data_IF_060948897031
#
_entry.id   IF_060948897031
#
_cell.length_a   1.000
_cell.length_b   1.000
_cell.length_c   1.000
_cell.angle_alpha   90.00
_cell.angle_beta   90.00
_cell.angle_gamma   90.00
#
_symmetry.space_group_name_H-M   'P 1'
#
loop_
_entity.id
_entity.type
_entity.pdbx_description
1 polymer ?
#
# COMPACT_ATOMS: atom_id res chain seq x y z
N UNK A 1 1.00 10.65 -2.37
CA UNK A 1 0.17 11.49 -0.93
C UNK A 1 1.31 12.45 -1.10
N UNK A 2 2.63 12.32 -1.28
CA UNK A 2 4.01 13.32 -0.95
C UNK A 2 4.46 13.43 0.59
N UNK A 3 4.19 12.33 0.73
CA UNK A 3 4.88 12.11 2.20
C UNK A 3 6.19 11.72 2.39
N UNK A 4 7.07 12.80 3.31
CA UNK A 4 8.39 12.56 3.32
C UNK A 4 8.78 11.88 4.80
N UNK A 5 7.97 11.73 5.72
CA UNK A 5 8.49 11.29 6.66
C UNK A 5 7.16 10.17 7.26
N UNK A 6 7.15 8.90 7.91
CA UNK A 6 6.49 7.80 8.39
C UNK A 6 6.86 8.11 9.60
N UNK A 7 5.78 8.39 10.60
CA UNK A 7 6.27 7.98 12.44
C UNK A 7 5.11 6.79 12.43
N UNK A 8 6.14 5.53 12.83
CA UNK A 8 5.73 4.05 13.22
C UNK A 8 6.13 3.37 14.02
N UNK A 9 5.79 2.15 14.52
CA UNK A 9 5.86 1.51 16.01
C UNK A 9 7.67 0.64 15.40
N UNK A 10 8.62 0.67 16.05
CA UNK A 10 9.93 0.12 15.75
C UNK A 10 9.49 -1.93 14.99
N UNK A 11 8.26 -2.16 15.29
CA UNK A 11 8.62 -3.47 14.80
C UNK A 11 7.81 -3.90 13.40
N UNK A 12 7.01 -2.29 13.02
CA UNK A 12 6.51 -2.45 11.37
C UNK A 12 7.52 -1.77 10.77
N UNK A 13 9.07 -0.82 10.55
CA UNK A 13 9.67 0.05 10.57
C UNK A 13 10.36 -1.55 9.08
N UNK A 14 10.52 -2.63 9.63
CA UNK A 14 11.08 -3.58 8.37
C UNK A 14 9.91 -3.68 7.58
N UNK A 15 8.62 -4.20 7.92
CA UNK A 15 7.58 -4.17 6.85
C UNK A 15 7.71 -2.98 5.58
N UNK A 16 7.43 -1.85 6.47
CA UNK A 16 7.55 -0.35 5.82
C UNK A 16 8.89 -0.38 4.47
N UNK A 17 9.89 -0.16 5.39
CA UNK A 17 10.91 -0.29 4.15
C UNK A 17 10.98 -1.50 3.54
N UNK A 18 10.47 -2.17 3.31
CA UNK A 18 10.99 -3.20 2.30
C UNK A 18 9.56 -3.18 0.99
N UNK A 19 8.00 -2.72 1.72
CA UNK A 19 7.25 -2.01 0.97
C UNK A 19 7.89 -0.72 -0.41
N UNK A 20 8.70 0.47 0.92
CA UNK A 20 9.36 1.31 -0.02
C UNK A 20 10.24 0.83 -0.93
N UNK A 21 10.99 0.10 -0.47
CA UNK A 21 11.69 -0.71 -1.65
C UNK A 21 11.59 -1.70 -2.41
N UNK A 22 10.43 -2.11 -2.94
CA UNK A 22 9.80 -2.83 -3.44
C UNK A 22 8.75 -2.38 -5.02
N UNK A 23 8.43 -0.73 -4.56
CA UNK A 23 7.65 -0.37 -5.42
C UNK A 23 8.16 0.95 -6.13
N UNK A 24 7.67 1.12 -7.09
CA UNK A 24 8.36 2.08 -7.96
C UNK A 24 7.15 3.36 -7.42
N UNK A 25 8.04 4.47 -7.06
CA UNK A 25 7.00 6.27 -6.86
C UNK A 25 6.01 6.37 -8.35
N UNK A 26 6.36 6.19 -9.34
CA UNK A 26 5.48 6.31 -10.57
C UNK A 26 4.14 5.28 -10.12
N UNK A 27 4.58 4.08 -9.99
CA UNK A 27 3.35 3.32 -9.80
C UNK A 27 2.58 3.35 -8.82
N UNK A 28 3.16 3.99 -7.37
CA UNK A 28 2.13 4.57 -6.16
C UNK A 28 1.60 5.74 -6.45
N UNK A 29 2.07 6.29 -7.29
CA UNK A 29 1.37 7.76 -8.31
C UNK A 29 0.09 7.21 -8.74
N UNK A 30 0.31 6.37 -10.02
CA UNK A 30 -0.72 6.19 -10.79
C UNK A 30 -1.51 5.25 -10.03
N UNK A 31 -1.51 4.51 -8.72
CA UNK A 31 -2.44 3.79 -8.17
C UNK A 31 -3.04 4.49 -7.17
N UNK A 32 -2.77 5.68 -6.20
CA UNK A 32 -3.43 6.47 -5.70
C UNK A 32 -4.30 7.60 -6.90
N UNK A 33 -3.77 8.34 -8.00
CA UNK A 33 -4.89 8.78 -8.73
C UNK A 33 -5.83 7.74 -9.36
N UNK A 34 -5.85 6.88 -9.40
CA UNK A 34 -6.77 5.54 -9.81
C UNK A 34 -8.14 5.61 -8.22
N UNK A 35 -7.14 5.59 -7.00
CA UNK A 35 -8.38 5.09 -6.10
C UNK A 35 -8.72 6.40 -5.10
N UNK A 36 -8.66 7.66 -5.86
CA UNK A 36 -8.68 8.68 -5.56
C UNK A 36 -9.96 8.94 -6.25
N UNK A 37 -10.10 8.55 -7.54
CA UNK A 37 -11.47 8.31 -8.04
C UNK A 37 -12.52 7.41 -7.75
N UNK A 38 -12.25 6.67 -6.47
CA UNK A 38 -13.14 5.49 -6.10
C UNK A 38 -13.74 5.53 -5.28
N UNK A 39 -15.04 5.91 -5.30
CA UNK A 39 -16.11 6.04 -4.42
C UNK A 39 -16.39 5.03 -3.38
N UNK A 40 -16.47 3.50 -3.13
CA UNK A 40 -16.44 2.48 -2.28
C UNK A 40 -14.93 2.36 -1.60
N UNK A 41 -14.89 2.28 -0.29
CA UNK A 41 -13.81 2.05 0.34
C UNK A 41 -13.30 0.06 0.40
N UNK A 42 -14.55 -0.68 0.16
CA UNK A 42 -13.77 -2.56 0.05
C UNK A 42 -13.38 -2.41 -1.25
N UNK A 43 -13.86 -1.44 -2.19
CA UNK A 43 -13.33 -1.88 -3.78
C UNK A 43 -12.13 -1.10 -4.03
N UNK A 44 -11.55 0.12 -3.00
CA UNK A 44 -10.57 0.43 -2.90
C UNK A 44 -9.11 -0.87 -1.85
N UNK A 45 -9.62 -0.88 -0.95
CA UNK A 45 -9.05 -1.98 -0.36
C UNK A 45 -8.84 -3.08 -1.45
N UNK A 46 -9.41 -4.36 -1.87
CA UNK A 46 -9.62 -4.85 -2.97
C UNK A 46 -8.03 -4.60 -3.85
N UNK A 47 -8.81 -3.35 -4.83
CA UNK A 47 -7.57 -2.90 -5.41
C UNK A 47 -6.06 -3.03 -5.02
N UNK A 48 -5.85 -2.32 -3.75
CA UNK A 48 -4.55 -2.06 -2.73
C UNK A 48 -4.03 -3.83 -3.01
N UNK A 49 -4.94 -4.46 -1.81
CA UNK A 49 -4.16 -5.94 -1.91
C UNK A 49 -3.96 -6.42 -3.67
N UNK A 50 -4.96 -6.35 -4.40
CA UNK A 50 -4.29 -6.55 -5.83
C UNK A 50 -3.18 -6.07 -6.37
N UNK A 51 -2.74 -5.18 -6.31
CA UNK A 51 -1.72 -3.95 -6.42
C UNK A 51 -0.12 -4.69 -5.56
N UNK A 52 -0.39 -4.87 -4.30
CA UNK A 52 0.60 -5.67 -3.54
C UNK A 52 0.90 -7.14 -3.73
N UNK A 53 -0.05 -7.78 -4.26
CA UNK A 53 0.03 -8.70 -4.60
C UNK A 53 0.98 -9.27 -6.16
N UNK A 54 0.44 -8.49 -7.01
CA UNK A 54 1.24 -8.23 -7.96
C UNK A 54 2.79 -7.78 -8.04
N UNK A 55 3.10 -7.31 -6.90
CA UNK A 55 4.62 -6.56 -6.37
C UNK A 55 5.29 -7.37 -5.59
N UNK A 56 4.76 -8.87 -5.17
CA UNK A 56 4.87 -9.72 -4.45
C UNK A 56 4.39 -9.70 -2.86
N UNK A 57 4.13 -8.91 -2.85
CA UNK A 57 4.02 -8.03 -1.14
C UNK A 57 2.41 -8.81 -0.34
N UNK A 58 2.03 -9.96 -0.97
CA UNK A 58 0.80 -10.26 -0.95
C UNK A 58 0.81 -11.00 0.73
N UNK A 59 1.65 -10.81 0.94
CA UNK A 59 2.12 -11.26 3.10
C UNK A 59 1.90 -10.20 3.78
N UNK A 60 1.53 -8.83 3.14
CA UNK A 60 1.58 -7.33 3.86
C UNK A 60 -0.18 -6.94 3.82
N UNK A 61 -0.79 -7.60 2.75
CA UNK A 61 -2.34 -7.49 2.82
C UNK A 61 -3.03 -8.03 4.08
N UNK A 62 -2.81 -9.53 4.24
CA UNK A 62 -3.13 -9.74 5.31
C UNK A 62 -3.57 -8.90 7.02
N UNK A 63 -4.54 -8.03 6.62
CA UNK A 63 -5.29 -7.44 7.89
C UNK A 63 -6.45 -7.97 8.84
N UNK A 64 -6.49 -8.82 9.25
CA UNK A 64 -7.51 -9.30 10.03
C UNK A 64 -8.29 -8.46 10.53
N UNK A 65 -9.28 -7.02 9.28
CA UNK A 65 -10.38 -6.88 9.87
C UNK A 65 -11.63 -7.49 10.27
N UNK A 66 -11.36 -8.17 11.74
CA UNK A 66 -12.70 -8.46 12.30
C UNK A 66 -13.82 -7.83 12.21
#
# INVERSE_FOLDING_TARGET
MGYDILSMNATSLPKVKQALRNINLTEARDLLDEVLGMDDASAIHRRLEGFLADHGMAKFTHSPVA
#
